data_IF_070493643392
#
_entry.id   IF_070493643392
#
_cell.length_a   1.000
_cell.length_b   1.000
_cell.length_c   1.000
_cell.angle_alpha   90.00
_cell.angle_beta   90.00
_cell.angle_gamma   90.00
#
_symmetry.space_group_name_H-M   'P 1'
#
loop_
_entity.id
_entity.type
_entity.pdbx_description
1 polymer ?
#
# COMPACT_ATOMS: atom_id res chain seq x y z
N UNK A 1 31.43 10.14 40.90
CA UNK A 1 31.63 10.60 39.43
C UNK A 1 31.06 9.49 38.70
N UNK A 2 31.47 8.14 39.36
CA UNK A 2 31.12 6.74 38.84
C UNK A 2 29.07 7.30 38.76
N UNK A 3 28.45 7.82 39.06
CA UNK A 3 27.06 7.69 38.90
C UNK A 3 26.13 8.21 38.21
N UNK A 4 27.12 10.08 37.41
CA UNK A 4 27.15 10.32 36.76
C UNK A 4 27.20 10.02 35.36
N UNK A 5 28.32 9.00 35.12
CA UNK A 5 28.74 8.48 34.15
C UNK A 5 27.40 7.11 33.78
N UNK A 6 27.08 6.20 34.71
CA UNK A 6 25.47 5.55 34.37
C UNK A 6 24.31 6.07 34.30
N UNK A 7 24.37 7.24 34.60
CA UNK A 7 22.83 8.32 33.98
C UNK A 7 23.11 8.36 32.78
N UNK A 8 24.26 9.02 32.17
CA UNK A 8 24.53 9.28 30.63
C UNK A 8 24.41 8.38 29.93
N UNK A 9 25.27 7.04 30.47
CA UNK A 9 24.84 5.72 29.29
C UNK A 9 23.51 4.76 29.42
N UNK A 10 23.03 5.34 30.35
CA UNK A 10 21.00 5.04 30.10
C UNK A 10 20.94 6.11 29.28
N UNK A 11 20.67 7.52 29.64
CA UNK A 11 20.48 8.25 28.65
C UNK A 11 20.71 7.87 26.91
N UNK A 12 22.08 7.53 26.62
CA UNK A 12 22.71 6.82 25.05
C UNK A 12 21.99 5.88 24.87
N UNK A 13 21.46 5.07 25.92
CA UNK A 13 20.67 3.48 25.17
C UNK A 13 19.51 3.77 25.05
N UNK A 14 18.65 5.10 25.44
CA UNK A 14 17.42 5.61 25.73
C UNK A 14 17.48 5.96 24.31
N UNK A 15 17.32 4.95 22.92
CA UNK A 15 16.71 5.24 21.64
C UNK A 15 15.23 6.17 21.68
N UNK A 16 15.51 7.29 21.26
CA UNK A 16 14.46 8.08 20.67
C UNK A 16 13.08 6.94 19.63
N UNK A 17 12.94 5.94 20.86
CA UNK A 17 11.45 5.16 20.14
C UNK A 17 10.51 6.61 19.91
N UNK A 18 10.65 6.91 18.38
CA UNK A 18 10.05 7.95 18.19
C UNK A 18 8.12 7.06 17.93
N UNK A 19 7.25 7.86 18.96
CA UNK A 19 6.13 6.91 18.76
C UNK A 19 5.44 7.08 17.22
N UNK A 20 5.10 5.68 16.72
CA UNK A 20 4.67 5.53 15.26
C UNK A 20 3.12 5.37 15.28
N UNK A 21 2.41 6.68 14.79
CA UNK A 21 0.80 6.55 14.55
C UNK A 21 0.28 5.01 14.20
N UNK A 22 -0.47 4.39 13.89
CA UNK A 22 -1.09 3.38 13.21
C UNK A 22 -2.66 4.23 13.18
N UNK A 23 -2.71 4.06 11.59
CA UNK A 23 -4.09 4.58 11.10
C UNK A 23 -4.45 2.51 10.44
N UNK A 24 -5.95 2.27 11.06
CA UNK A 24 -6.48 1.27 10.96
C UNK A 24 -7.46 1.31 9.07
N UNK A 25 -6.99 1.06 8.21
CA UNK A 25 -8.30 1.17 7.55
C UNK A 25 -10.07 0.65 7.99
N UNK A 26 -9.78 -0.39 8.69
CA UNK A 26 -11.63 -0.34 8.94
C UNK A 26 -12.03 1.07 9.45
N UNK A 27 -11.25 2.12 10.70
CA UNK A 27 -12.03 2.61 11.27
C UNK A 27 -12.12 3.77 10.15
N UNK A 28 -11.64 3.66 8.91
CA UNK A 28 -12.27 4.66 8.00
C UNK A 28 -13.45 3.91 6.91
N UNK A 29 -13.81 2.89 7.32
CA UNK A 29 -15.23 2.30 6.55
C UNK A 29 -14.35 1.37 5.80
N UNK A 30 -13.40 0.50 6.06
CA UNK A 30 -12.94 -0.17 5.10
C UNK A 30 -13.24 -1.30 5.57
N UNK A 31 -14.21 -2.83 4.18
CA UNK A 31 -14.99 -4.00 4.64
C UNK A 31 -14.15 -4.47 4.28
N UNK A 32 -13.97 -5.75 4.81
CA UNK A 32 -12.89 -7.27 4.53
C UNK A 32 -13.71 -8.09 4.03
N UNK A 33 -14.60 -8.05 2.85
CA UNK A 33 -15.87 -8.71 2.58
C UNK A 33 -15.50 -8.83 1.27
N UNK A 34 -14.40 -8.15 0.48
CA UNK A 34 -13.99 -8.55 -0.83
C UNK A 34 -14.94 -7.89 -1.86
N UNK A 35 -16.12 -7.05 -1.75
CA UNK A 35 -17.26 -6.66 -2.06
C UNK A 35 -17.60 -4.67 -2.39
N UNK A 36 -16.83 -4.80 -1.08
CA UNK A 36 -17.53 -3.06 -0.56
C UNK A 36 -15.98 -2.31 -1.01
N UNK A 37 -16.35 -1.49 -1.98
CA UNK A 37 -15.29 -0.81 -2.09
C UNK A 37 -14.44 0.12 -1.40
N UNK A 38 -13.34 -0.35 -1.11
CA UNK A 38 -12.76 0.44 0.16
C UNK A 38 -11.03 1.50 0.03
N UNK A 39 -11.77 1.89 -1.32
CA UNK A 39 -10.59 3.00 -2.14
C UNK A 39 -10.56 4.24 -1.30
N UNK A 40 -11.89 4.57 -0.46
CA UNK A 40 -11.72 5.70 0.10
C UNK A 40 -11.46 5.77 1.03
N UNK A 41 -11.30 4.61 2.56
CA UNK A 41 -10.65 4.05 3.50
C UNK A 41 -9.34 3.76 3.22
N UNK A 42 -8.82 3.30 2.35
CA UNK A 42 -7.48 3.59 1.92
C UNK A 42 -6.67 5.17 1.70
N UNK A 43 -7.20 5.73 0.79
CA UNK A 43 -7.14 7.36 0.67
C UNK A 43 -6.81 8.41 1.43
N UNK A 44 -8.11 7.83 2.93
CA UNK A 44 -8.41 8.51 4.25
C UNK A 44 -7.05 8.59 4.97
N UNK A 45 -6.65 6.59 5.15
CA UNK A 45 -5.94 6.14 5.87
C UNK A 45 -4.58 7.40 5.20
N UNK A 46 -4.26 7.11 4.16
CA UNK A 46 -3.10 7.70 3.52
C UNK A 46 -2.78 9.25 4.03
N UNK A 47 -4.05 9.82 3.92
CA UNK A 47 -4.35 11.93 3.82
C UNK A 47 -3.65 11.92 5.04
N UNK A 48 -4.12 10.79 6.01
CA UNK A 48 -3.87 11.36 7.68
C UNK A 48 -2.25 10.71 8.22
N UNK A 49 -1.88 9.87 7.54
CA UNK A 49 -0.48 9.17 7.80
C UNK A 49 0.68 10.60 6.90
N UNK A 50 0.25 10.17 6.06
CA UNK A 50 1.10 12.04 5.37
C UNK A 50 1.10 13.09 5.81
N UNK A 51 0.14 13.38 6.78
CA UNK A 51 -0.24 14.88 7.43
C UNK A 51 0.57 14.73 8.84
N UNK A 52 0.96 13.16 8.99
CA UNK A 52 1.46 12.92 10.41
C UNK A 52 3.22 13.51 10.49
N UNK A 53 3.42 14.68 11.87
CA UNK A 53 4.93 14.79 12.17
C UNK A 53 5.25 13.51 12.82
N UNK A 54 4.89 12.77 12.79
CA UNK A 54 5.71 11.02 13.87
C UNK A 54 5.52 10.28 12.38
N UNK A 55 6.36 9.44 12.12
CA UNK A 55 6.45 8.02 11.74
C UNK A 55 4.68 7.42 11.86
N UNK A 56 4.40 7.38 10.99
CA UNK A 56 3.16 6.61 10.45
C UNK A 56 2.91 5.41 9.54
N UNK A 57 1.95 4.76 10.35
CA UNK A 57 1.12 3.32 10.13
C UNK A 57 0.41 2.95 9.45
N UNK A 58 0.04 2.86 8.15
CA UNK A 58 -1.21 2.33 7.89
C UNK A 58 -1.31 0.50 8.07
N UNK A 59 -2.57 0.27 8.68
CA UNK A 59 -2.90 -1.29 9.22
C UNK A 59 -4.09 -1.74 8.14
N UNK A 60 -3.95 -3.17 7.59
CA UNK A 60 -4.86 -3.62 7.02
C UNK A 60 -4.70 -5.01 7.46
N UNK A 61 -5.73 -5.22 8.56
CA UNK A 61 -6.21 -6.20 8.83
C UNK A 61 -6.48 -7.31 7.69
N UNK A 62 -5.99 -8.51 8.68
CA UNK A 62 -6.51 -9.71 8.03
C UNK A 62 -8.41 -9.94 7.28
N UNK A 63 -8.92 -10.63 5.84
CA UNK A 63 -9.54 -10.10 4.96
C UNK A 63 -9.19 -9.74 3.52
N UNK A 64 -10.30 -9.60 2.80
CA UNK A 64 -11.14 -9.52 1.85
C UNK A 64 -10.99 -7.88 1.23
N UNK A 65 -10.02 -6.78 0.78
CA UNK A 65 -10.46 -5.68 0.43
C UNK A 65 -10.38 -5.17 -0.79
N UNK A 66 -11.54 -5.11 -1.30
CA UNK A 66 -11.78 -4.46 -2.91
C UNK A 66 -11.34 -3.07 -3.16
N UNK A 67 -10.82 -2.70 -3.98
CA UNK A 67 -10.21 -1.71 -4.55
C UNK A 67 -10.60 -1.57 -5.80
N UNK A 68 -12.13 -1.24 -6.34
CA UNK A 68 -12.62 -0.87 -7.29
C UNK A 68 -11.61 -0.13 -8.34
N UNK A 69 -11.44 0.45 -8.26
CA UNK A 69 -11.02 1.50 -9.25
C UNK A 69 -9.31 1.82 -9.02
N UNK A 70 -8.48 2.11 -10.09
CA UNK A 70 -7.20 3.08 -9.86
C UNK A 70 -7.14 3.90 -8.18
N UNK A 71 -6.15 3.26 -7.74
CA UNK A 71 -5.87 4.33 -6.65
C UNK A 71 -4.42 4.55 -6.37
N UNK A 72 -4.16 6.13 -5.90
CA UNK A 72 -2.80 6.67 -6.43
C UNK A 72 -2.85 7.31 -4.86
N UNK A 73 -1.82 7.12 -4.00
CA UNK A 73 -0.81 7.39 -2.88
C UNK A 73 -0.24 8.34 -3.28
N UNK A 74 -0.48 9.56 -3.27
CA UNK A 74 0.38 11.23 -3.64
C UNK A 74 1.40 11.61 -2.15
N UNK A 75 2.76 11.64 -2.99
CA UNK A 75 3.77 11.85 -1.80
C UNK A 75 3.74 13.35 -2.00
N UNK A 76 3.13 14.13 -2.56
CA UNK A 76 3.61 15.54 -2.90
C UNK A 76 2.92 16.51 -1.92
N UNK A 77 4.01 17.35 -1.19
CA UNK A 77 3.38 17.75 0.21
C UNK A 77 3.35 17.26 1.42
N UNK A 78 4.01 15.67 1.08
CA UNK A 78 3.88 15.03 2.63
C UNK A 78 4.47 15.42 3.57
N UNK A 79 3.86 15.38 5.17
CA UNK A 79 4.65 16.33 6.09
C UNK A 79 5.39 14.77 6.76
N UNK A 80 5.15 13.50 6.34
CA UNK A 80 5.85 12.64 7.32
C UNK A 80 6.67 12.22 7.08
N UNK A 81 7.80 11.52 7.83
CA UNK A 81 9.75 11.61 7.99
C UNK A 81 9.36 9.87 7.05
N UNK A 82 8.26 8.69 7.28
CA UNK A 82 8.40 7.96 7.09
C UNK A 82 6.91 7.30 7.26
N UNK A 83 6.51 6.06 6.07
CA UNK A 83 4.94 5.85 6.29
C UNK A 83 5.19 4.19 5.94
N UNK A 84 4.56 3.42 7.07
CA UNK A 84 4.63 1.69 6.97
C UNK A 84 3.30 1.57 6.62
N UNK A 85 3.09 0.85 5.60
CA UNK A 85 2.00 -0.40 5.27
C UNK A 85 2.29 -1.88 5.84
N UNK A 86 1.26 -1.77 6.71
CA UNK A 86 1.51 -2.94 6.94
C UNK A 86 0.23 -3.74 6.89
N UNK A 87 0.27 -4.97 6.08
CA UNK A 87 -0.70 -5.78 5.25
C UNK A 87 -0.84 -6.98 6.03
N UNK A 88 -2.05 -7.37 6.67
CA UNK A 88 -2.38 -8.59 6.69
C UNK A 88 -3.27 -9.50 5.88
N UNK A 89 -4.15 -8.78 4.95
CA UNK A 89 -5.16 -8.86 4.97
C UNK A 89 -4.66 -8.67 3.22
N UNK A 90 -5.59 -9.16 2.36
CA UNK A 90 -5.40 -8.87 0.47
C UNK A 90 -6.38 -7.93 0.13
N UNK A 91 -5.72 -7.20 -0.75
CA UNK A 91 -6.05 -6.39 -1.83
C UNK A 91 -6.75 -7.18 -2.87
N UNK A 92 -7.96 -6.69 -3.01
CA UNK A 92 -8.37 -7.44 -3.98
C UNK A 92 -9.22 -6.33 -5.61
N UNK A 93 -8.52 -7.00 -6.73
CA UNK A 93 -8.89 -5.62 -8.04
C UNK A 93 -10.73 -5.87 -8.17
N UNK A 94 -11.44 -5.69 -9.09
CA UNK A 94 -12.42 -5.94 -9.65
C UNK A 94 -12.42 -7.27 -10.65
N UNK A 95 -13.69 -7.76 -10.27
CA UNK A 95 -13.48 -9.08 -11.42
C UNK A 95 -13.83 -8.53 -12.70
N UNK A 96 -14.48 -7.67 -13.47
CA UNK A 96 -14.62 -6.97 -14.26
C UNK A 96 -12.94 -6.46 -14.37
N UNK A 97 -12.12 -6.75 -15.54
CA UNK A 97 -10.87 -6.03 -16.39
C UNK A 97 -11.40 -4.79 -16.42
N UNK A 98 -12.28 -4.29 -16.82
CA UNK A 98 -12.37 -3.26 -17.51
C UNK A 98 -12.55 -2.05 -16.73
N UNK A 99 -12.45 -2.24 -15.04
CA UNK A 99 -12.69 -0.96 -14.11
C UNK A 99 -11.39 -0.58 -13.99
N UNK A 100 -10.45 -1.42 -14.08
CA UNK A 100 -9.02 -0.89 -14.10
C UNK A 100 -8.08 -1.02 -15.16
N UNK A 101 -8.67 -1.88 -16.36
CA UNK A 101 -7.73 -2.58 -17.63
C UNK A 101 -7.45 -1.10 -18.32
N UNK A 102 -7.98 -0.33 -18.22
CA UNK A 102 -7.36 1.11 -18.87
C UNK A 102 -6.12 1.98 -18.38
N UNK A 103 -6.80 2.07 -16.96
CA UNK A 103 -5.43 2.82 -15.72
C UNK A 103 -4.53 2.84 -15.85
N UNK A 104 -3.67 1.53 -16.62
CA UNK A 104 -2.57 1.88 -17.04
C UNK A 104 -1.61 0.76 -15.48
N UNK A 105 -1.79 1.44 -13.96
CA UNK A 105 -1.88 0.98 -13.15
C UNK A 105 -2.61 1.06 -11.89
N UNK A 106 -2.86 -0.18 -11.34
CA UNK A 106 -3.66 -0.41 -10.52
C UNK A 106 -3.70 0.47 -8.94
N UNK A 107 -2.76 0.16 -8.49
CA UNK A 107 -2.24 1.09 -6.88
C UNK A 107 -0.91 1.72 -7.54
N UNK A 108 -1.25 2.72 -7.19
CA UNK A 108 0.06 3.82 -7.58
C UNK A 108 0.44 4.52 -6.60
N UNK A 109 1.80 4.19 -6.02
CA UNK A 109 2.68 5.38 -5.36
C UNK A 109 3.58 6.54 -6.14
N UNK A 110 3.06 7.63 -5.58
CA UNK A 110 3.34 9.07 -6.81
C UNK A 110 4.20 9.24 -5.99
N UNK A 111 5.40 9.89 -5.98
CA UNK A 111 6.72 11.15 -5.67
C UNK A 111 6.05 10.69 -4.01
N UNK A 112 6.39 9.73 -3.35
CA UNK A 112 6.17 9.45 -2.19
C UNK A 112 8.35 9.24 -1.79
N UNK A 113 8.08 9.04 -0.14
CA UNK A 113 9.52 9.43 0.39
C UNK A 113 9.27 8.13 1.42
N UNK A 114 10.42 7.49 1.54
CA UNK A 114 10.18 6.66 3.03
C UNK A 114 9.20 5.91 2.95
N UNK A 115 8.46 5.15 2.09
CA UNK A 115 7.29 3.97 2.35
C UNK A 115 7.79 2.78 2.34
N UNK A 116 7.18 2.54 3.38
CA UNK A 116 8.12 0.97 3.22
C UNK A 116 6.64 -0.24 3.17
N UNK A 117 6.49 -1.35 2.35
CA UNK A 117 5.32 -2.04 2.44
C UNK A 117 5.35 -3.48 3.23
N UNK A 118 4.79 -4.03 3.85
CA UNK A 118 5.31 -5.17 4.80
C UNK A 118 4.30 -5.95 4.51
N UNK A 119 4.35 -7.27 3.84
CA UNK A 119 3.19 -8.08 4.06
C UNK A 119 1.95 -8.11 2.98
N UNK A 120 1.21 -9.13 3.06
CA UNK A 120 0.01 -8.70 2.47
C UNK A 120 -0.33 -9.76 0.66
N UNK A 121 -1.60 -9.22 0.25
CA UNK A 121 -1.64 -10.17 -1.08
C UNK A 121 -2.18 -8.78 -1.64
N UNK A 122 -2.03 -9.01 -3.17
CA UNK A 122 -2.59 -8.23 -4.18
C UNK A 122 -2.76 -9.03 -5.25
N UNK A 123 -4.11 -9.34 -5.25
CA UNK A 123 -5.20 -10.14 -6.43
C UNK A 123 -5.47 -9.49 -6.94
N UNK A 124 -4.75 -8.76 -8.15
CA UNK A 124 -5.43 -8.46 -9.58
C UNK A 124 -6.68 -9.00 -10.24
N UNK A 125 -6.51 -9.98 -10.21
CA UNK A 125 -8.06 -10.89 -10.94
C UNK A 125 -7.77 -11.20 -12.60
N UNK A 126 -6.59 -10.80 -12.74
CA UNK A 126 -6.40 -10.81 -14.57
C UNK A 126 -7.07 -11.95 -15.17
N UNK A 127 -7.42 -13.12 -14.25
CA UNK A 127 -7.97 -14.23 -15.46
C UNK A 127 -9.06 -14.24 -16.73
N UNK A 128 -9.87 -13.07 -16.04
CA UNK A 128 -10.73 -12.58 -17.08
C UNK A 128 -10.37 -12.08 -18.38
N UNK A 129 -9.15 -10.97 -18.08
CA UNK A 129 -8.59 -10.52 -19.19
C UNK A 129 -8.02 -11.05 -19.99
N UNK A 130 -6.79 -12.31 -18.96
CA UNK A 130 -5.97 -13.36 -19.98
C UNK A 130 -7.04 -14.02 -21.10
N UNK A 131 -7.88 -14.64 -20.44
CA UNK A 131 -9.16 -15.54 -21.19
C UNK A 131 -9.66 -14.18 -22.93
N UNK A 132 -9.84 -13.08 -22.20
CA UNK A 132 -10.45 -12.28 -23.61
C UNK A 132 -9.21 -12.21 -24.73
N UNK A 133 -7.45 -11.96 -23.84
CA UNK A 133 -6.62 -11.79 -24.81
C UNK A 133 -6.06 -13.01 -25.80
N UNK A 134 -6.71 -14.35 -25.28
CA UNK A 134 -6.61 -15.66 -25.82
C UNK A 134 -7.35 -15.81 -26.85
N UNK A 135 -8.12 -15.01 -26.80
CA UNK A 135 -9.57 -15.25 -27.71
C UNK A 135 -9.93 -14.81 -28.51
N UNK A 136 -8.66 -13.68 -29.07
CA UNK A 136 -8.51 -12.86 -29.80
C UNK A 136 -9.14 -11.62 -30.43
N UNK A 137 -9.77 -11.01 -29.36
CA UNK A 137 -10.64 -10.05 -28.90
C UNK A 137 -9.76 -8.65 -28.59
N UNK A 138 -10.78 -7.53 -29.31
CA UNK A 138 -10.16 -6.29 -28.56
C UNK A 138 -10.06 -6.33 -26.92
N UNK A 139 -9.20 -6.18 -26.59
CA UNK A 139 -9.09 -6.34 -25.10
C UNK A 139 -8.50 -5.36 -24.31
N UNK A 140 -8.71 -4.18 -23.38
CA UNK A 140 -7.88 -3.59 -23.02
C UNK A 140 -6.71 -4.16 -22.41
N UNK A 141 -5.82 -3.04 -22.35
CA UNK A 141 -3.65 -3.44 -22.25
C UNK A 141 -3.74 -4.20 -20.76
N UNK A 142 -4.23 -4.11 -19.49
CA UNK A 142 -4.48 -4.39 -18.48
C UNK A 142 -3.60 -3.52 -17.74
N UNK A 143 -3.65 -3.51 -16.10
CA UNK A 143 -3.37 -2.93 -15.52
C UNK A 143 -2.06 -3.60 -14.67
N UNK A 144 -1.18 -2.73 -14.42
CA UNK A 144 0.28 -3.33 -13.93
C UNK A 144 0.31 -2.97 -12.39
N UNK A 145 1.03 -3.60 -11.48
CA UNK A 145 1.36 -3.26 -10.33
C UNK A 145 3.16 -2.92 -10.54
N UNK A 146 3.49 -2.04 -10.57
CA UNK A 146 4.36 -1.26 -11.00
C UNK A 146 5.01 -0.42 -9.31
N UNK A 147 6.12 -1.33 -9.16
CA UNK A 147 6.68 -0.64 -8.16
C UNK A 147 7.76 0.54 -8.48
N UNK A 148 7.47 1.66 -8.66
CA UNK A 148 8.00 2.92 -9.67
C UNK A 148 9.15 3.41 -8.55
N UNK A 149 10.39 3.01 -8.84
CA UNK A 149 11.76 3.56 -7.83
C UNK A 149 11.20 5.21 -7.41
N UNK A 150 10.73 5.40 -6.26
CA UNK A 150 11.14 6.25 -5.36
C UNK A 150 13.02 6.21 -4.53
N UNK A 151 13.65 6.59 -4.86
CA UNK A 151 15.27 6.79 -4.45
C UNK A 151 14.85 6.03 -2.73
N UNK A 152 14.07 5.52 -2.22
CA UNK A 152 14.26 4.77 -0.96
C UNK A 152 12.88 3.91 -0.58
N UNK A 153 12.67 2.91 -1.54
CA UNK A 153 11.60 2.05 -1.57
C UNK A 153 12.02 0.78 -1.09
N UNK A 154 12.54 0.67 0.56
CA UNK A 154 13.41 -0.15 1.07
C UNK A 154 12.34 -1.95 1.18
N UNK A 155 12.79 -2.60 -0.22
CA UNK A 155 12.34 -4.20 -0.30
C UNK A 155 10.55 -4.19 -0.05
N UNK A 156 9.67 -4.04 -1.50
CA UNK A 156 8.38 -4.28 -1.79
C UNK A 156 8.57 -5.86 -1.91
N UNK A 157 8.24 -6.72 -0.87
CA UNK A 157 7.68 -8.28 -1.14
C UNK A 157 6.47 -8.29 -1.41
N UNK A 158 5.91 -7.56 -2.33
CA UNK A 158 4.13 -7.93 -2.80
C UNK A 158 4.84 -9.25 -3.91
N UNK A 159 4.06 -9.92 -3.70
CA UNK A 159 3.87 -11.24 -4.05
C UNK A 159 2.51 -11.05 -4.97
N UNK A 160 3.01 -10.23 -6.13
CA UNK A 160 1.90 -9.98 -7.17
C UNK A 160 1.48 -11.07 -7.89
N UNK A 161 0.55 -12.46 -7.05
CA UNK A 161 -0.12 -13.52 -7.54
C UNK A 161 -0.82 -12.64 -8.80
N UNK A 162 -0.35 -12.29 -10.00
CA UNK A 162 -0.71 -11.83 -11.52
C UNK A 162 0.24 -12.73 -12.59
N UNK A 163 -0.05 -14.08 -13.00
CA UNK A 163 0.98 -14.49 -13.74
C UNK A 163 0.88 -13.58 -15.07
N UNK A 164 1.71 -13.36 -15.62
CA UNK A 164 1.75 -12.86 -16.94
C UNK A 164 1.58 -11.75 -17.65
N UNK A 165 2.44 -10.53 -17.20
CA UNK A 165 2.73 -9.70 -18.49
C UNK A 165 3.90 -9.87 -19.07
N UNK A 166 3.91 -10.50 -20.07
CA UNK A 166 4.62 -11.11 -21.36
C UNK A 166 3.70 -10.69 -22.65
N UNK A 167 2.97 -10.26 -23.12
CA UNK A 167 3.15 -10.25 -24.58
C UNK A 167 3.16 -8.61 -25.27
#
# INVERSE_FOLDING_TARGET
>A
MVIKHIMVLLFLVFRLSSATVTYNVQTFGAKSDGRSDSKNAFLKAWSLSCNSTSPASIYVPAGRYLIASALTFSGQGCKSRAITFNIAGTLVAPSSYNAIGNAQVWIKFYIVKNVTINGGTLDAQGSSLWACKTSGKACPKGSTVRPYTSTNLHRVFVYIFSFFFYS
#
